data_IF_950264786996
#
_entry.id   IF_950264786996
#
_cell.length_a   1.000
_cell.length_b   1.000
_cell.length_c   1.000
_cell.angle_alpha   90.00
_cell.angle_beta   90.00
_cell.angle_gamma   90.00
#
_symmetry.space_group_name_H-M   'P 1'
#
loop_
_entity.id
_entity.type
_entity.pdbx_description
1 polymer ?
#
# COMPACT_ATOMS: atom_id res chain seq x y z
N UNK A 1 -7.60 -22.12 -3.11
CA UNK A 1 -7.83 -20.88 -3.95
C UNK A 1 -6.62 -19.59 -3.46
N UNK A 2 -6.71 -18.71 -4.78
CA UNK A 2 -5.05 -18.01 -4.14
C UNK A 2 -5.04 -17.43 -3.38
N UNK A 3 -4.13 -16.84 -2.60
CA UNK A 3 -4.25 -16.21 -1.32
C UNK A 3 -4.08 -14.83 -1.84
N UNK A 4 -4.49 -13.87 -1.94
CA UNK A 4 -4.23 -12.69 -2.49
C UNK A 4 -3.31 -11.68 -1.79
N UNK A 5 -2.81 -11.14 -2.85
CA UNK A 5 -1.03 -10.21 -1.85
C UNK A 5 -1.60 -8.92 -1.79
N UNK A 6 -1.22 -8.56 -0.63
CA UNK A 6 -1.58 -7.03 -0.29
C UNK A 6 -0.04 -6.08 0.28
N UNK A 7 -0.25 -5.07 -0.18
CA UNK A 7 0.66 -4.08 0.35
C UNK A 7 -0.40 -3.16 1.06
N UNK A 8 0.19 -2.47 2.38
CA UNK A 8 0.37 -1.80 3.54
C UNK A 8 0.76 -0.44 3.37
N UNK A 9 0.41 0.65 2.70
CA UNK A 9 1.26 2.06 3.05
C UNK A 9 1.00 1.94 4.38
N UNK A 10 1.94 3.78 4.70
CA UNK A 10 2.05 3.89 6.29
C UNK A 10 0.62 4.34 6.55
N UNK A 11 0.36 4.99 5.97
CA UNK A 11 -1.12 5.79 6.34
C UNK A 11 -2.48 5.16 6.59
N UNK A 12 -2.41 3.57 5.93
CA UNK A 12 -3.30 2.56 6.73
C UNK A 12 -2.89 2.11 7.72
N UNK A 13 -1.72 1.97 8.24
CA UNK A 13 -0.75 1.50 8.83
C UNK A 13 -1.58 2.38 10.28
N UNK A 14 -0.98 3.52 10.20
CA UNK A 14 -1.36 4.88 11.12
C UNK A 14 -2.91 5.03 11.53
N UNK A 15 -3.88 4.86 10.07
CA UNK A 15 -4.73 4.85 10.32
C UNK A 15 -5.92 3.44 11.41
N UNK A 16 -5.30 2.39 11.12
CA UNK A 16 -5.58 1.44 12.30
C UNK A 16 -4.72 1.66 13.38
N UNK A 17 -3.63 1.79 13.89
CA UNK A 17 -3.29 2.46 15.37
C UNK A 17 -3.75 3.11 15.88
N UNK A 18 -4.43 4.39 15.19
CA UNK A 18 -5.02 5.74 15.75
C UNK A 18 -6.66 5.24 15.57
N UNK A 19 -7.11 4.23 15.04
CA UNK A 19 -8.39 3.88 15.24
C UNK A 19 -9.14 4.85 14.37
N UNK A 20 -9.09 5.38 13.66
CA UNK A 20 -9.96 6.56 12.80
C UNK A 20 -11.12 5.48 12.52
N UNK A 21 -12.39 6.41 11.99
CA UNK A 21 -13.40 5.71 12.23
C UNK A 21 -13.57 4.88 10.58
N UNK A 22 -13.00 4.77 9.94
CA UNK A 22 -13.28 3.59 8.90
C UNK A 22 -12.52 2.86 8.91
N UNK A 23 -11.34 3.00 9.61
CA UNK A 23 -10.51 2.12 10.21
C UNK A 23 -10.63 1.10 11.26
N UNK A 24 -11.73 1.28 12.27
CA UNK A 24 -12.05 0.59 12.96
C UNK A 24 -12.62 -0.84 12.65
N UNK A 25 -13.42 -0.65 10.95
CA UNK A 25 -14.07 -1.37 10.31
C UNK A 25 -13.32 -2.25 9.87
N UNK A 26 -12.45 -1.78 9.26
CA UNK A 26 -11.30 -2.23 8.31
C UNK A 26 -10.03 -3.57 9.33
N UNK A 27 -9.89 -2.78 10.34
CA UNK A 27 -9.04 -3.29 11.27
C UNK A 27 -9.27 -5.01 11.25
N UNK A 28 -10.27 -5.12 11.92
CA UNK A 28 -10.47 -6.88 12.39
C UNK A 28 -11.16 -7.43 11.12
N UNK A 29 -11.18 -7.25 10.10
CA UNK A 29 -11.70 -7.86 8.92
C UNK A 29 -10.53 -8.88 8.18
N UNK A 30 -9.73 -7.41 8.25
CA UNK A 30 -8.03 -7.64 8.05
C UNK A 30 -7.29 -8.53 8.56
N UNK A 31 -7.23 -8.56 10.13
CA UNK A 31 -6.84 -9.42 10.81
C UNK A 31 -7.27 -10.86 10.50
N UNK A 32 -8.75 -11.06 9.98
CA UNK A 32 -9.27 -12.54 9.97
C UNK A 32 -8.90 -12.68 8.92
N UNK A 33 -9.11 -11.95 7.86
CA UNK A 33 -8.55 -12.24 6.52
C UNK A 33 -7.03 -13.11 6.36
N UNK A 34 -5.69 -12.46 6.98
CA UNK A 34 -4.72 -12.44 7.14
C UNK A 34 -4.75 -14.10 7.84
N UNK A 35 -5.44 -13.98 9.18
CA UNK A 35 -5.72 -15.30 10.14
C UNK A 35 -6.19 -16.83 9.50
N UNK A 36 -6.80 -16.40 8.46
CA UNK A 36 -7.54 -17.75 7.56
C UNK A 36 -6.72 -17.72 6.37
N UNK A 37 -5.91 -16.73 5.86
CA UNK A 37 -4.77 -17.20 5.17
C UNK A 37 -5.41 -16.76 3.67
N UNK A 38 -6.46 -16.12 3.50
CA UNK A 38 -7.48 -15.44 2.43
C UNK A 38 -6.43 -14.25 1.84
N UNK A 39 -5.27 -13.66 2.77
CA UNK A 39 -4.63 -12.34 2.44
C UNK A 39 -3.13 -13.00 2.82
N UNK A 40 -1.91 -12.36 2.13
CA UNK A 40 -0.75 -12.13 2.72
C UNK A 40 -0.52 -10.73 2.53
N UNK A 41 0.44 -10.10 3.83
CA UNK A 41 0.51 -8.86 3.61
C UNK A 41 2.02 -8.46 3.17
N UNK A 42 2.79 -7.86 2.88
CA UNK A 42 4.22 -7.49 2.49
C UNK A 42 4.49 -5.96 3.15
N UNK A 43 5.70 -6.71 3.51
CA UNK A 43 6.75 -5.41 4.28
C UNK A 43 7.21 -4.79 3.35
N UNK A 44 7.84 -3.59 3.23
CA UNK A 44 9.21 -2.76 2.43
C UNK A 44 10.17 -1.91 3.24
N UNK A 45 11.01 -1.96 2.61
CA UNK A 45 12.60 -1.25 3.47
C UNK A 45 11.83 0.58 4.01
N UNK A 46 10.66 0.89 3.16
CA UNK A 46 10.05 2.32 3.66
C UNK A 46 9.60 2.08 4.70
N UNK A 47 8.80 1.31 5.41
CA UNK A 47 7.92 0.86 6.50
C UNK A 47 8.47 1.29 7.65
N UNK A 48 9.84 1.16 7.64
CA UNK A 48 11.25 0.99 8.62
C UNK A 48 11.13 3.05 8.30
N UNK A 49 11.86 3.46 7.10
CA UNK A 49 12.16 4.50 7.77
C UNK A 49 10.96 5.43 8.01
N UNK A 50 9.87 5.35 7.37
CA UNK A 50 8.72 6.21 7.68
C UNK A 50 8.17 6.26 9.21
N UNK A 51 8.64 4.53 9.58
CA UNK A 51 7.69 4.40 11.23
C UNK A 51 8.66 5.58 12.37
N UNK A 52 10.29 5.38 11.98
CA UNK A 52 11.30 5.75 12.83
C UNK A 52 11.06 7.51 13.37
N UNK A 53 10.13 8.11 13.17
CA UNK A 53 9.74 9.31 13.51
C UNK A 53 8.65 9.25 15.12
N UNK A 54 7.87 8.02 14.86
CA UNK A 54 6.88 7.65 15.60
C UNK A 54 6.85 6.35 15.62
N UNK A 55 8.00 6.04 17.25
CA UNK A 55 8.13 4.41 17.91
C UNK A 55 6.76 4.49 18.64
N UNK A 56 6.31 5.32 19.19
CA UNK A 56 4.95 5.61 19.95
C UNK A 56 3.62 4.75 19.34
N UNK A 57 3.74 4.71 18.49
CA UNK A 57 2.48 4.51 17.54
C UNK A 57 2.96 2.51 16.79
N UNK A 58 3.96 2.30 17.43
CA UNK A 58 4.25 0.47 16.79
C UNK A 58 4.03 0.08 15.83
N UNK A 59 3.94 0.85 14.69
CA UNK A 59 3.81 0.88 13.17
C UNK A 59 4.33 -0.45 12.72
N UNK A 60 5.49 -0.60 13.03
CA UNK A 60 6.28 -2.33 12.73
C UNK A 60 5.72 -3.09 13.58
N UNK A 61 5.24 -2.98 14.65
CA UNK A 61 4.83 -4.44 15.48
C UNK A 61 3.38 -4.86 14.41
N UNK A 62 2.71 -3.86 14.57
CA UNK A 62 1.78 -3.88 13.75
C UNK A 62 1.51 -4.93 12.59
N UNK A 63 2.67 -4.33 11.95
CA UNK A 63 2.64 -4.29 10.30
C UNK A 63 3.73 -6.19 10.15
N UNK A 64 4.71 -6.22 11.06
CA UNK A 64 4.97 -7.44 11.38
C UNK A 64 4.22 -8.69 12.22
N UNK A 65 3.34 -8.34 12.63
CA UNK A 65 1.92 -9.28 13.27
C UNK A 65 1.37 -9.57 12.23
N UNK A 66 0.91 -8.37 10.86
CA UNK A 66 0.11 -8.62 9.39
C UNK A 66 1.00 -9.46 8.60
N UNK A 67 2.14 -9.21 8.65
CA UNK A 67 2.84 -9.58 7.15
C UNK A 67 3.84 -11.00 7.88
N UNK A 68 3.81 -11.44 8.84
CA UNK A 68 4.88 -12.60 9.52
C UNK A 68 6.36 -12.27 8.97
N UNK A 69 6.66 -11.17 8.79
CA UNK A 69 7.87 -10.80 8.11
C UNK A 69 8.04 -10.94 6.71
N UNK A 70 7.23 -11.45 6.38
CA UNK A 70 7.22 -11.19 4.16
C UNK A 70 7.78 -10.41 4.23
N UNK A 71 8.34 -9.84 2.66
CA UNK A 71 8.37 -8.91 2.34
C UNK A 71 8.88 -8.59 1.13
N UNK A 72 8.75 -7.64 0.43
CA UNK A 72 8.87 -7.43 -0.78
C UNK A 72 10.43 -7.86 -1.26
N UNK A 73 10.75 -7.76 -2.46
CA UNK A 73 12.33 -8.04 -3.16
C UNK A 73 12.53 -6.22 -2.94
N UNK A 74 13.96 -6.33 -2.54
CA UNK A 74 14.51 -4.71 -2.23
C UNK A 74 14.96 -4.06 -3.74
N UNK A 75 15.24 -4.99 -4.57
CA UNK A 75 15.66 -4.36 -5.97
C UNK A 75 14.26 -4.62 -7.22
N UNK A 76 14.10 -3.22 -7.75
CA UNK A 76 13.54 -3.29 -8.57
C UNK A 76 13.35 -3.86 -9.91
N UNK A 77 12.76 -5.05 -10.22
CA UNK A 77 12.88 -5.60 -12.03
C UNK A 77 12.53 -4.35 -12.76
N UNK A 78 12.75 -4.97 -13.97
CA UNK A 78 12.41 -4.52 -14.98
C UNK A 78 10.95 -3.30 -15.21
N UNK A 79 9.82 -4.53 -14.78
CA UNK A 79 8.57 -3.99 -14.69
C UNK A 79 8.35 -3.01 -13.58
N UNK A 80 8.83 -3.06 -12.35
CA UNK A 80 8.94 -2.06 -11.52
C UNK A 80 9.70 -0.53 -11.56
N UNK A 81 11.00 -0.93 -12.54
CA UNK A 81 11.92 0.61 -12.63
C UNK A 81 10.84 1.05 -13.62
N UNK A 82 9.94 0.18 -14.95
CA UNK A 82 9.15 1.23 -15.89
C UNK A 82 7.68 1.86 -14.78
N UNK A 83 7.16 1.35 -14.01
CA UNK A 83 5.98 1.76 -13.31
C UNK A 83 6.66 3.19 -12.50
N UNK A 84 7.53 3.06 -11.71
CA UNK A 84 8.43 4.10 -11.30
C UNK A 84 8.68 4.85 -12.25
N UNK A 85 8.81 4.64 -13.35
CA UNK A 85 9.16 6.00 -14.56
C UNK A 85 8.23 6.77 -14.35
N UNK A 86 6.71 6.08 -15.22
CA UNK A 86 6.04 6.55 -15.42
C UNK A 86 5.27 7.29 -14.10
N UNK A 87 5.09 6.94 -13.13
CA UNK A 87 4.85 7.21 -12.02
C UNK A 87 5.81 9.15 -11.72
N UNK A 88 6.97 9.34 -11.57
CA UNK A 88 8.14 10.20 -12.11
C UNK A 88 7.16 11.24 -12.87
N UNK A 89 7.30 10.53 -14.35
CA UNK A 89 6.74 11.58 -15.37
C UNK A 89 5.33 12.41 -15.03
N UNK A 90 4.04 11.54 -14.74
CA UNK A 90 3.00 11.77 -14.04
C UNK A 90 3.45 12.88 -13.03
N UNK A 91 4.17 12.65 -12.48
CA UNK A 91 4.31 13.63 -11.24
C UNK A 91 5.12 15.17 -11.58
N UNK A 92 6.21 15.13 -12.65
CA UNK A 92 6.55 16.30 -13.58
C UNK A 92 6.41 16.81 -14.22
N UNK A 93 5.35 16.33 -15.09
CA UNK A 93 4.83 16.29 -16.31
C UNK A 93 2.82 17.01 -15.87
N UNK A 94 2.08 16.60 -15.11
CA UNK A 94 1.11 16.40 -14.94
C UNK A 94 0.60 17.36 -13.55
N UNK A 95 1.67 16.89 -12.94
CA UNK A 95 1.38 17.91 -11.10
C UNK A 95 2.21 18.49 -10.93
N UNK A 96 2.63 19.71 -12.09
CA UNK A 96 4.24 20.79 -11.97
C UNK A 96 3.96 21.51 -10.32
N UNK A 97 2.45 21.34 -9.90
CA UNK A 97 2.27 22.64 -8.63
C UNK A 97 2.98 21.93 -7.21
N UNK A 98 3.18 20.56 -7.40
CA UNK A 98 3.96 19.56 -6.56
C UNK A 98 5.37 19.85 -6.60
N UNK A 99 6.06 20.25 -5.16
CA UNK A 99 7.52 20.17 -5.04
C UNK A 99 8.14 18.81 -4.72
N UNK A 100 8.76 18.08 -5.49
CA UNK A 100 8.77 16.70 -5.27
C UNK A 100 9.51 16.76 -3.99
N UNK A 101 10.09 16.26 -3.17
CA UNK A 101 10.80 15.96 -1.83
C UNK A 101 11.77 14.53 -2.03
N UNK A 102 12.70 14.96 -1.43
CA UNK A 102 13.50 13.43 -1.02
C UNK A 102 12.96 12.11 -0.63
N UNK A 103 12.11 11.69 -0.16
CA UNK A 103 11.22 11.17 0.69
C UNK A 103 10.32 10.50 -0.50
N UNK A 104 9.71 11.44 -1.45
CA UNK A 104 9.11 10.90 -2.43
C UNK A 104 9.94 9.60 -3.45
N UNK A 105 11.05 9.56 -3.46
CA UNK A 105 12.00 8.75 -4.03
C UNK A 105 11.48 7.02 -3.72
N UNK A 106 11.84 7.03 -2.57
CA UNK A 106 11.33 5.97 -1.87
C UNK A 106 9.99 5.27 -2.11
N UNK A 107 9.39 6.01 -1.84
CA UNK A 107 7.54 6.12 -1.91
C UNK A 107 7.69 5.20 -3.29
N UNK A 108 8.48 6.24 -3.95
CA UNK A 108 8.04 5.78 -5.53
C UNK A 108 8.24 4.09 -6.00
N UNK A 109 9.67 4.08 -5.24
CA UNK A 109 10.24 2.48 -5.26
C UNK A 109 9.13 1.19 -4.70
N UNK A 110 8.83 1.60 -3.66
CA UNK A 110 8.34 0.73 -2.72
C UNK A 110 6.40 0.38 -3.43
N UNK A 111 6.08 2.05 -3.74
CA UNK A 111 4.54 1.09 -4.66
C UNK A 111 5.07 0.77 -6.25
N UNK A 112 6.37 1.08 -6.60
CA UNK A 112 6.46 0.31 -7.94
C UNK A 112 6.39 -0.77 -8.00
N UNK A 113 7.04 -1.23 -6.81
CA UNK A 113 7.40 -3.05 -6.46
C UNK A 113 5.75 -3.35 -6.16
N UNK A 114 5.00 -3.00 -5.11
CA UNK A 114 3.60 -3.48 -5.23
C UNK A 114 3.00 -3.16 -5.83
N UNK A 115 2.71 -2.28 -6.85
CA UNK A 115 2.15 -2.75 -8.12
C UNK A 115 2.25 -3.40 -8.93
N UNK A 116 3.43 -4.30 -8.85
CA UNK A 116 3.91 -5.68 -9.42
C UNK A 116 3.53 -6.77 -9.10
N UNK A 117 4.17 -6.93 -7.59
CA UNK A 117 4.04 -8.13 -6.82
C UNK A 117 2.54 -7.99 -5.89
N UNK A 118 1.41 -7.03 -5.73
CA UNK A 118 0.76 -7.20 -5.04
C UNK A 118 -1.26 -7.20 -5.83
N UNK A 119 -1.84 -8.11 -5.41
CA UNK A 119 -3.28 -7.63 -5.86
C UNK A 119 -3.90 -6.66 -5.89
N UNK A 120 -3.34 -6.58 -4.36
CA UNK A 120 -4.00 -5.13 -3.65
C UNK A 120 -2.95 -4.52 -2.69
N UNK A 121 -3.15 -3.22 -3.59
CA UNK A 121 -2.45 -1.96 -3.09
C UNK A 121 -2.83 -0.59 -2.39
N UNK A 122 -2.37 -0.19 -1.38
CA UNK A 122 -2.99 0.90 -0.52
C UNK A 122 -2.03 1.88 -0.56
N UNK A 123 -2.02 3.59 -0.68
CA UNK A 123 -1.68 4.36 -0.83
C UNK A 123 -2.20 5.44 -0.13
N UNK A 124 -1.59 6.55 -0.19
CA UNK A 124 -2.25 8.31 0.19
C UNK A 124 -3.20 8.76 -1.06
N UNK A 125 -4.16 9.23 -1.22
CA UNK A 125 -4.70 9.93 -1.90
C UNK A 125 -4.07 10.70 -3.03
N UNK A 126 -2.74 11.48 -3.27
CA UNK A 126 -2.01 11.80 -4.38
C UNK A 126 -1.57 10.73 -4.98
N UNK A 127 -1.11 9.45 -4.52
CA UNK A 127 0.14 8.29 -5.53
C UNK A 127 -1.27 7.52 -6.09
N UNK A 128 -2.65 7.42 -5.30
CA UNK A 128 -3.71 7.15 -6.15
C UNK A 128 -3.97 7.77 -7.23
N UNK A 129 -4.39 9.22 -7.14
CA UNK A 129 -4.14 9.84 -8.64
C UNK A 129 -2.91 9.71 -9.73
N UNK A 130 -2.05 9.63 -9.01
CA UNK A 130 -0.80 9.53 -10.12
C UNK A 130 -0.22 8.18 -10.60
N UNK A 131 -0.78 6.80 -9.52
CA UNK A 131 -1.24 5.63 -10.55
C UNK A 131 -2.13 5.63 -11.36
N UNK A 132 -3.41 6.39 -11.10
CA UNK A 132 -4.45 6.41 -11.82
C UNK A 132 -4.53 6.90 -13.30
N UNK A 133 -3.34 8.01 -13.15
CA UNK A 133 -2.92 8.65 -14.64
C UNK A 133 -2.22 8.02 -15.42
N UNK A 134 -1.16 7.39 -14.60
CA UNK A 134 -0.18 6.54 -15.17
C UNK A 134 -0.91 5.42 -15.70
N UNK A 135 -2.29 4.81 -15.18
CA UNK A 135 -2.70 4.16 -15.63
C UNK A 135 -2.70 2.30 -15.16
N UNK A 136 -1.32 2.22 -14.13
CA UNK A 136 -0.40 1.40 -13.86
C UNK A 136 -1.22 0.42 -12.88
N UNK A 137 -2.55 0.36 -12.24
CA UNK A 137 -3.60 -0.30 -11.88
C UNK A 137 -4.40 -1.25 -12.70
N UNK A 138 -4.38 -0.84 -13.96
CA UNK A 138 -4.87 -1.84 -15.08
C UNK A 138 -3.88 -2.34 -16.11
N UNK A 139 -2.83 -1.78 -15.96
CA UNK A 139 -1.34 -2.53 -16.68
C UNK A 139 -0.77 -3.76 -15.60
N UNK A 140 -1.13 -3.57 -14.52
CA UNK A 140 -0.52 -4.60 -13.36
C UNK A 140 -1.51 -5.61 -13.01
N UNK A 141 -3.05 -5.03 -13.05
CA UNK A 141 -4.39 -5.64 -12.82
C UNK A 141 -4.69 -6.02 -11.12
N UNK A 142 -4.09 -4.87 -11.07
CA UNK A 142 -3.65 -4.57 -9.14
C UNK A 142 -5.20 -3.40 -8.95
N UNK A 143 -5.79 -4.01 -7.52
CA UNK A 143 -6.82 -2.81 -7.20
C UNK A 143 -6.20 -1.99 -6.21
N UNK A 144 -6.34 -1.00 -6.46
CA UNK A 144 -5.42 0.34 -5.93
C UNK A 144 -6.85 0.90 -5.19
N UNK A 145 -6.33 1.32 -3.59
CA UNK A 145 -6.99 1.97 -2.71
C UNK A 145 -6.57 2.99 -1.82
N UNK A 146 -7.27 3.86 -2.21
CA UNK A 146 -6.62 5.34 -1.23
C UNK A 146 -7.23 5.42 0.26
N UNK A 147 -6.32 6.25 0.74
CA UNK A 147 -6.52 6.39 2.48
C UNK A 147 -7.15 7.17 2.90
N UNK A 148 -8.24 7.72 1.75
CA UNK A 148 -9.89 8.03 2.41
C UNK A 148 -10.97 6.97 2.58
N UNK A 149 -11.98 7.59 3.26
CA UNK A 149 -12.87 6.45 4.06
C UNK A 149 -13.50 6.10 2.88
N UNK A 150 -13.88 6.29 1.77
CA UNK A 150 -14.51 4.97 1.09
C UNK A 150 -13.68 3.94 0.46
N UNK A 151 -11.95 4.62 0.04
CA UNK A 151 -11.59 3.41 -0.64
C UNK A 151 -10.90 2.18 0.60
N UNK A 152 -11.21 2.74 1.86
CA UNK A 152 -11.20 2.06 3.30
C UNK A 152 -12.24 1.26 3.69
N UNK A 153 -12.75 1.52 3.76
CA UNK A 153 -14.36 0.48 3.87
C UNK A 153 -14.48 -0.40 2.18
N UNK A 154 -14.30 0.08 1.33
CA UNK A 154 -13.88 -0.59 0.18
C UNK A 154 -13.75 -1.67 0.02
N UNK A 155 -11.90 -1.64 1.16
CA UNK A 155 -10.88 -2.12 0.80
C UNK A 155 -11.51 -3.61 2.30
N UNK A 156 -12.31 -2.96 3.10
CA UNK A 156 -12.78 -3.88 4.05
C UNK A 156 -13.53 -4.76 2.85
N UNK A 157 -14.70 -4.27 2.08
CA UNK A 157 -15.60 -4.82 1.72
C UNK A 157 -14.76 -6.18 0.75
N UNK A 158 -14.06 -5.75 0.15
CA UNK A 158 -13.41 -6.50 -0.80
C UNK A 158 -12.31 -7.70 0.01
N UNK A 159 -12.46 -7.23 1.06
CA UNK A 159 -11.41 -8.63 2.06
C UNK A 159 -12.71 -9.61 2.50
N UNK A 160 -14.10 -8.96 2.80
CA UNK A 160 -14.96 -9.81 2.91
C UNK A 160 -15.54 -10.68 2.02
N UNK A 161 -14.97 -9.98 0.75
CA UNK A 161 -15.17 -11.23 -0.37
C UNK A 161 -14.38 -11.84 -0.50
N UNK A 162 -13.56 -12.28 -0.26
CA UNK A 162 -12.24 -13.03 -0.50
C UNK A 162 -12.36 -14.57 0.42
N UNK A 163 -13.73 -14.42 1.32
CA UNK A 163 -13.94 -15.66 2.18
C UNK A 163 -12.57 -16.03 2.97
N UNK A 164 -13.10 -17.13 4.08
CA UNK A 164 -11.82 -17.97 4.76
C UNK A 164 -11.84 -18.61 3.86
#
# INVERSE_FOLDING_TARGET
MSTASLYLDQNYLSGIVKEKPAFRELAPVLRNAVNAGAVTVFESEIHAQESRPRPDLKLMELLHELSGGRRLPVELDRAARDARRRMRWVIEHELPERRARASDAADLDALALALTRCDLVTCDAFMADVIRRARLELRHRCELFSGRGPDVLRLRDRLLGLGP
#
